data_IF_114054148935
#
_entry.id   IF_114054148935
#
_cell.length_a   1.000
_cell.length_b   1.000
_cell.length_c   1.000
_cell.angle_alpha   90.00
_cell.angle_beta   90.00
_cell.angle_gamma   90.00
#
_symmetry.space_group_name_H-M   'P 1'
#
loop_
_entity.id
_entity.type
_entity.pdbx_description
1 polymer ?
#
# COMPACT_ATOMS: atom_id res chain seq x y z
N UNK A 1 -95.09 -59.83 -143.20
CA UNK A 1 -96.60 -60.23 -143.74
C UNK A 1 -97.32 -59.38 -144.44
N UNK A 2 -98.06 -58.51 -144.70
CA UNK A 2 -98.91 -58.15 -145.60
C UNK A 2 -97.85 -57.58 -146.64
N UNK A 3 -96.96 -56.73 -146.62
CA UNK A 3 -95.81 -56.04 -147.35
C UNK A 3 -95.51 -57.26 -148.09
N UNK A 4 -95.33 -58.31 -147.84
CA UNK A 4 -94.72 -59.57 -149.08
C UNK A 4 -95.57 -60.13 -149.75
N UNK A 5 -96.59 -60.06 -149.55
CA UNK A 5 -98.07 -60.68 -150.31
C UNK A 5 -97.80 -59.50 -151.22
N UNK A 6 -98.34 -58.13 -151.16
CA UNK A 6 -98.26 -56.93 -151.94
C UNK A 6 -96.80 -57.04 -153.33
N UNK A 7 -95.68 -57.29 -152.66
CA UNK A 7 -95.02 -57.37 -153.59
C UNK A 7 -94.70 -58.23 -154.61
N UNK A 8 -95.12 -59.56 -154.10
CA UNK A 8 -95.43 -60.60 -155.45
C UNK A 8 -96.51 -60.12 -156.24
N UNK A 9 -97.60 -59.82 -155.96
CA UNK A 9 -98.86 -59.09 -156.90
C UNK A 9 -97.80 -57.90 -158.06
N UNK A 10 -96.74 -56.89 -157.76
CA UNK A 10 -96.19 -56.02 -157.92
C UNK A 10 -95.40 -56.50 -159.27
N UNK A 11 -94.78 -57.92 -158.82
CA UNK A 11 -93.90 -58.94 -159.63
C UNK A 11 -94.61 -59.85 -160.79
N UNK A 12 -95.54 -59.92 -160.64
CA UNK A 12 -96.24 -60.93 -161.47
C UNK A 12 -96.98 -60.22 -163.08
N UNK A 13 -96.52 -59.15 -163.05
CA UNK A 13 -97.07 -58.37 -164.47
C UNK A 13 -98.69 -58.02 -165.11
N UNK A 14 -99.83 -58.75 -163.68
CA UNK A 14 -101.36 -58.48 -164.10
C UNK A 14 -101.79 -56.91 -163.72
N UNK A 15 -101.22 -56.07 -163.27
CA UNK A 15 -101.34 -54.74 -162.63
C UNK A 15 -99.87 -54.10 -164.20
N UNK A 16 -100.68 -52.61 -163.74
CA UNK A 16 -100.09 -51.71 -164.96
C UNK A 16 -98.85 -50.97 -163.52
N UNK A 17 -97.97 -50.31 -163.94
CA UNK A 17 -96.79 -49.57 -163.72
C UNK A 17 -97.58 -48.85 -162.58
N UNK A 18 -98.32 -47.80 -163.01
CA UNK A 18 -99.13 -46.70 -162.57
C UNK A 18 -99.69 -47.19 -161.28
N UNK A 19 -100.58 -48.70 -161.27
CA UNK A 19 -101.29 -49.04 -160.26
C UNK A 19 -100.29 -49.37 -159.37
N UNK A 20 -99.03 -49.67 -159.37
CA UNK A 20 -98.26 -49.88 -158.55
C UNK A 20 -97.74 -48.41 -157.70
N UNK A 21 -97.64 -47.69 -158.37
CA UNK A 21 -97.31 -46.04 -157.91
C UNK A 21 -98.77 -45.81 -156.99
N UNK A 22 -99.52 -46.26 -157.07
CA UNK A 22 -100.98 -45.50 -156.93
C UNK A 22 -101.48 -46.67 -155.28
N UNK A 23 -101.11 -47.82 -155.28
CA UNK A 23 -100.75 -48.69 -153.96
C UNK A 23 -99.68 -48.09 -152.88
N UNK A 24 -98.68 -47.84 -153.70
CA UNK A 24 -97.51 -46.79 -152.92
C UNK A 24 -97.82 -45.48 -152.17
N UNK A 25 -98.46 -44.60 -153.02
CA UNK A 25 -98.81 -43.54 -152.82
C UNK A 25 -99.72 -43.64 -151.50
N UNK A 26 -100.95 -44.84 -151.75
CA UNK A 26 -102.36 -44.81 -150.69
C UNK A 26 -101.84 -45.45 -149.44
N UNK A 27 -100.26 -46.25 -149.56
CA UNK A 27 -99.96 -46.74 -148.51
C UNK A 27 -98.87 -45.60 -147.95
N UNK A 28 -98.13 -45.03 -148.49
CA UNK A 28 -97.61 -43.97 -147.51
C UNK A 28 -98.56 -42.76 -147.20
N UNK A 29 -99.46 -42.41 -147.82
CA UNK A 29 -100.98 -41.57 -147.11
C UNK A 29 -101.46 -42.20 -146.01
N UNK A 30 -101.54 -43.36 -146.15
CA UNK A 30 -102.41 -44.08 -144.93
C UNK A 30 -100.94 -44.06 -143.46
N UNK A 31 -99.99 -44.30 -144.11
CA UNK A 31 -98.58 -44.39 -142.52
C UNK A 31 -98.53 -42.80 -142.34
N UNK A 32 -98.84 -41.82 -143.41
CA UNK A 32 -98.89 -40.34 -143.17
C UNK A 32 -99.72 -39.79 -141.88
N UNK A 33 -101.23 -40.23 -142.47
CA UNK A 33 -102.72 -39.91 -141.76
C UNK A 33 -101.73 -40.94 -140.33
N UNK A 34 -101.86 -41.77 -140.17
CA UNK A 34 -101.52 -42.70 -138.78
C UNK A 34 -100.59 -41.74 -138.30
N UNK A 35 -99.55 -41.20 -138.63
CA UNK A 35 -98.60 -40.32 -138.09
C UNK A 35 -99.23 -39.17 -137.56
N UNK A 36 -100.13 -38.97 -138.24
CA UNK A 36 -100.95 -37.26 -138.17
C UNK A 36 -101.36 -37.19 -136.64
N UNK A 37 -102.65 -38.78 -136.71
CA UNK A 37 -103.23 -39.32 -135.89
C UNK A 37 -102.57 -39.58 -134.69
N UNK A 38 -102.12 -40.31 -134.27
CA UNK A 38 -100.57 -40.42 -133.46
C UNK A 38 -100.03 -39.21 -132.74
N UNK A 39 -99.64 -38.69 -133.62
CA UNK A 39 -99.27 -37.21 -132.83
C UNK A 39 -99.79 -36.45 -132.56
N UNK A 40 -101.25 -36.42 -133.08
CA UNK A 40 -102.46 -35.38 -132.30
C UNK A 40 -103.25 -36.20 -131.30
N UNK A 41 -103.35 -37.61 -130.78
CA UNK A 41 -102.98 -38.02 -129.37
C UNK A 41 -102.21 -37.86 -129.13
N UNK A 42 -100.78 -37.58 -129.02
CA UNK A 42 -99.72 -37.60 -128.08
C UNK A 42 -100.08 -36.49 -127.66
N UNK A 43 -100.16 -35.03 -128.57
CA UNK A 43 -100.26 -34.09 -128.40
C UNK A 43 -101.50 -33.48 -126.91
N UNK A 44 -102.67 -34.24 -127.32
CA UNK A 44 -103.81 -34.58 -126.78
C UNK A 44 -103.45 -35.15 -125.41
N UNK A 45 -102.98 -35.69 -125.29
CA UNK A 45 -102.59 -36.64 -124.30
C UNK A 45 -101.21 -35.96 -123.14
N UNK A 46 -100.59 -35.24 -124.15
CA UNK A 46 -99.74 -34.22 -123.50
C UNK A 46 -99.98 -33.37 -123.19
N UNK A 47 -101.37 -32.30 -123.53
CA UNK A 47 -102.11 -31.17 -123.51
C UNK A 47 -102.59 -31.73 -121.85
N UNK A 48 -103.87 -32.72 -122.01
CA UNK A 48 -104.46 -32.79 -120.82
C UNK A 48 -103.61 -33.59 -119.73
N UNK A 49 -102.38 -34.25 -119.83
CA UNK A 49 -101.22 -34.43 -118.89
C UNK A 49 -100.65 -33.31 -118.19
N UNK A 50 -100.42 -32.00 -118.97
CA UNK A 50 -100.04 -31.04 -118.54
C UNK A 50 -100.80 -30.36 -117.66
N UNK A 51 -102.15 -30.01 -118.60
CA UNK A 51 -103.38 -29.00 -117.29
C UNK A 51 -104.07 -29.93 -116.00
N UNK A 52 -103.73 -31.32 -115.86
CA UNK A 52 -103.81 -32.29 -114.83
C UNK A 52 -102.55 -31.81 -114.00
N UNK A 53 -101.73 -32.22 -114.21
CA UNK A 53 -100.10 -32.06 -113.54
C UNK A 53 -100.53 -30.84 -112.86
N UNK A 54 -100.59 -29.40 -113.67
CA UNK A 54 -100.69 -28.39 -113.42
C UNK A 54 -101.86 -27.61 -112.41
N UNK A 55 -102.87 -28.37 -112.37
CA UNK A 55 -103.93 -28.20 -111.72
C UNK A 55 -103.59 -28.77 -110.46
N UNK A 56 -103.37 -30.02 -110.43
CA UNK A 56 -102.12 -31.20 -108.81
C UNK A 56 -101.50 -29.86 -108.15
N UNK A 57 -100.50 -29.33 -109.34
CA UNK A 57 -99.30 -28.53 -108.66
C UNK A 57 -100.25 -27.30 -107.78
N UNK A 58 -101.07 -26.43 -108.80
CA UNK A 58 -101.85 -25.89 -107.70
C UNK A 58 -102.57 -26.21 -106.72
N UNK A 59 -103.34 -26.98 -106.70
CA UNK A 59 -104.12 -27.31 -105.53
C UNK A 59 -103.34 -27.78 -104.02
N UNK A 60 -102.18 -28.68 -104.78
CA UNK A 60 -101.03 -29.07 -103.52
C UNK A 60 -100.21 -27.47 -103.20
N UNK A 61 -99.98 -26.63 -103.61
CA UNK A 61 -99.31 -25.55 -103.16
C UNK A 61 -100.76 -24.71 -102.62
N UNK A 62 -101.73 -24.55 -102.81
CA UNK A 62 -102.58 -23.77 -102.66
C UNK A 62 -103.71 -24.18 -101.32
N UNK A 63 -103.28 -25.88 -101.26
CA UNK A 63 -103.47 -26.34 -100.01
C UNK A 63 -102.52 -26.46 -98.94
N UNK A 64 -101.20 -26.77 -99.26
CA UNK A 64 -100.15 -26.03 -98.50
C UNK A 64 -100.12 -24.59 -97.99
N UNK A 65 -100.43 -23.88 -98.81
CA UNK A 65 -100.32 -22.51 -98.41
C UNK A 65 -101.90 -21.84 -97.08
N UNK A 66 -103.23 -22.79 -97.55
CA UNK A 66 -103.98 -22.21 -96.89
C UNK A 66 -103.96 -23.49 -95.71
N UNK A 67 -103.26 -24.37 -95.63
CA UNK A 67 -103.45 -25.28 -94.29
C UNK A 67 -101.99 -24.90 -93.51
N UNK A 68 -100.41 -25.17 -94.23
CA UNK A 68 -99.09 -24.90 -93.05
C UNK A 68 -99.01 -23.32 -92.72
N UNK A 69 -99.67 -22.55 -93.81
CA UNK A 69 -99.40 -20.89 -93.30
C UNK A 69 -100.47 -20.39 -92.16
N UNK A 70 -101.50 -21.09 -92.39
CA UNK A 70 -102.51 -21.08 -91.09
C UNK A 70 -102.73 -21.60 -89.91
N UNK A 71 -101.90 -22.80 -89.72
CA UNK A 71 -101.50 -23.36 -88.75
C UNK A 71 -100.53 -22.46 -88.10
N UNK A 72 -99.15 -22.57 -88.37
CA UNK A 72 -98.05 -21.74 -88.37
C UNK A 72 -98.54 -20.05 -87.74
N UNK A 73 -99.57 -19.33 -88.36
CA UNK A 73 -100.18 -18.02 -87.98
C UNK A 73 -100.74 -18.16 -86.64
N UNK A 74 -101.81 -19.22 -86.67
CA UNK A 74 -102.58 -19.27 -85.58
C UNK A 74 -101.48 -20.11 -84.30
N UNK A 75 -100.85 -21.01 -84.54
CA UNK A 75 -99.60 -21.05 -83.15
C UNK A 75 -98.76 -20.12 -83.29
N UNK A 76 -98.52 -19.18 -84.13
CA UNK A 76 -97.50 -18.13 -83.90
C UNK A 76 -98.77 -16.88 -83.02
N UNK A 77 -99.70 -17.13 -83.20
CA UNK A 77 -100.34 -15.67 -82.54
C UNK A 77 -100.66 -16.45 -80.72
N UNK A 78 -100.75 -17.56 -80.92
CA UNK A 78 -100.92 -18.37 -79.80
C UNK A 78 -99.73 -18.30 -79.31
N UNK A 79 -98.56 -18.75 -79.33
CA UNK A 79 -97.16 -17.97 -78.54
C UNK A 79 -97.46 -16.99 -78.30
N UNK A 80 -97.62 -15.86 -79.37
CA UNK A 80 -97.39 -14.72 -78.78
C UNK A 80 -97.80 -13.94 -77.61
N UNK A 81 -99.55 -14.56 -77.68
CA UNK A 81 -100.01 -13.98 -76.62
C UNK A 81 -99.40 -14.97 -75.57
N UNK A 82 -99.31 -15.91 -75.75
CA UNK A 82 -98.40 -16.93 -74.18
C UNK A 82 -97.28 -15.91 -73.81
N UNK A 83 -96.55 -15.44 -74.62
CA UNK A 83 -95.11 -14.64 -74.16
C UNK A 83 -95.56 -13.50 -73.73
N UNK A 84 -96.27 -12.48 -74.23
CA UNK A 84 -97.57 -11.41 -73.35
C UNK A 84 -97.59 -12.02 -72.15
N UNK A 85 -98.34 -13.16 -72.01
CA UNK A 85 -99.29 -13.27 -70.37
C UNK A 85 -97.78 -13.31 -69.64
N UNK A 86 -96.74 -14.24 -70.03
CA UNK A 86 -95.46 -14.81 -69.13
C UNK A 86 -94.73 -13.47 -69.21
N UNK A 87 -94.58 -12.55 -70.05
CA UNK A 87 -93.70 -11.28 -69.45
C UNK A 87 -94.59 -10.32 -68.47
N UNK A 88 -95.98 -10.38 -68.93
CA UNK A 88 -96.70 -9.29 -67.77
C UNK A 88 -96.66 -10.06 -66.45
N UNK A 89 -96.75 -11.31 -66.46
CA UNK A 89 -96.79 -12.38 -64.83
C UNK A 89 -95.31 -12.33 -64.24
N UNK A 90 -94.06 -12.40 -65.31
CA UNK A 90 -92.95 -12.14 -64.76
C UNK A 90 -92.42 -10.73 -64.04
N UNK A 91 -93.27 -9.77 -64.49
CA UNK A 91 -93.38 -8.06 -64.37
C UNK A 91 -93.84 -7.92 -63.16
N UNK A 92 -95.15 -8.60 -63.09
CA UNK A 92 -95.77 -8.36 -61.95
C UNK A 92 -94.99 -9.11 -60.47
N UNK A 93 -94.67 -10.18 -60.70
CA UNK A 93 -93.88 -11.10 -59.88
C UNK A 93 -92.80 -10.69 -58.88
N UNK A 94 -92.11 -9.59 -59.88
CA UNK A 94 -91.00 -8.96 -60.05
C UNK A 94 -91.46 -7.52 -59.23
N UNK A 95 -92.44 -6.95 -59.69
CA UNK A 95 -92.47 -6.02 -58.65
C UNK A 95 -93.56 -5.69 -57.10
N UNK A 96 -94.05 -7.35 -57.30
CA UNK A 96 -94.62 -7.53 -55.95
C UNK A 96 -93.34 -8.44 -55.05
N UNK A 97 -92.38 -9.07 -55.72
CA UNK A 97 -90.80 -9.42 -54.66
C UNK A 97 -89.90 -8.07 -54.31
N UNK A 98 -90.27 -7.07 -55.31
CA UNK A 98 -89.19 -5.80 -55.08
C UNK A 98 -89.78 -5.14 -53.73
N UNK A 99 -91.32 -5.07 -53.55
CA UNK A 99 -92.05 -4.38 -52.48
C UNK A 99 -91.93 -5.06 -51.18
N UNK A 100 -92.18 -6.52 -51.47
CA UNK A 100 -91.49 -7.43 -50.60
C UNK A 100 -90.35 -7.54 -50.05
N UNK A 101 -89.13 -7.15 -50.51
CA UNK A 101 -87.74 -7.33 -50.21
C UNK A 101 -87.45 -6.05 -49.73
N UNK A 102 -88.61 -4.87 -50.37
CA UNK A 102 -88.16 -3.05 -49.72
C UNK A 102 -88.87 -3.30 -48.43
N UNK A 103 -89.46 -3.75 -47.95
CA UNK A 103 -90.93 -4.23 -46.47
C UNK A 103 -89.31 -4.86 -45.70
N UNK A 104 -88.97 -5.89 -46.57
CA UNK A 104 -87.73 -6.27 -45.38
C UNK A 104 -87.06 -5.74 -45.10
N UNK A 105 -86.15 -5.06 -46.04
CA UNK A 105 -85.13 -4.26 -45.95
C UNK A 105 -85.45 -3.11 -44.93
N UNK A 106 -86.06 -2.06 -45.19
CA UNK A 106 -86.98 -1.56 -44.54
C UNK A 106 -87.29 -1.46 -43.18
N UNK A 107 -87.78 -3.00 -42.33
CA UNK A 107 -88.23 -3.51 -41.21
C UNK A 107 -87.30 -3.90 -40.52
N UNK A 108 -85.93 -4.67 -41.53
CA UNK A 108 -84.51 -4.97 -40.62
C UNK A 108 -84.00 -3.27 -40.03
N UNK A 109 -83.84 -2.86 -41.40
CA UNK A 109 -83.24 -0.82 -40.83
C UNK A 109 -83.71 -0.71 -40.00
N UNK A 110 -84.87 -0.66 -39.62
CA UNK A 110 -85.49 -0.01 -38.82
C UNK A 110 -85.23 -0.58 -37.34
N UNK A 111 -85.40 -2.00 -37.61
CA UNK A 111 -84.59 -2.68 -36.16
C UNK A 111 -83.75 -2.66 -36.08
N UNK A 112 -82.58 -2.82 -36.92
CA UNK A 112 -80.81 -2.30 -36.10
C UNK A 112 -81.06 -0.77 -36.15
N UNK A 113 -81.78 0.58 -36.52
CA UNK A 113 -81.53 1.65 -36.39
C UNK A 113 -82.11 1.86 -34.84
N UNK A 114 -83.10 0.91 -34.24
CA UNK A 114 -83.99 0.71 -33.18
C UNK A 114 -82.74 0.10 -32.26
N UNK A 115 -82.38 -0.58 -32.07
CA UNK A 115 -81.27 -1.30 -31.30
C UNK A 115 -79.84 -0.53 -31.28
N UNK A 116 -79.35 -0.33 -32.42
CA UNK A 116 -77.90 0.55 -32.67
C UNK A 116 -78.13 1.93 -31.25
N UNK A 117 -79.66 2.29 -31.48
CA UNK A 117 -79.80 3.58 -30.66
C UNK A 117 -80.37 3.43 -28.96
N UNK A 118 -80.91 1.79 -28.66
CA UNK A 118 -80.59 1.31 -27.45
C UNK A 118 -79.14 0.79 -26.72
N UNK A 119 -78.69 0.51 -27.60
CA UNK A 119 -76.56 0.61 -27.46
C UNK A 119 -76.07 1.47 -27.21
N UNK A 120 -76.22 2.54 -27.93
CA UNK A 120 -75.78 3.63 -27.77
C UNK A 120 -76.44 4.64 -26.25
N UNK A 121 -77.63 4.44 -26.01
CA UNK A 121 -77.72 4.91 -24.85
C UNK A 121 -77.01 3.78 -23.50
N UNK A 122 -77.13 2.64 -23.23
CA UNK A 122 -76.40 1.43 -22.67
C UNK A 122 -74.63 2.17 -22.81
N UNK A 123 -74.08 2.16 -23.40
CA UNK A 123 -72.72 2.70 -23.33
C UNK A 123 -73.00 4.20 -22.96
N UNK A 124 -73.83 4.96 -23.47
CA UNK A 124 -73.89 6.54 -22.37
C UNK A 124 -73.54 6.10 -21.18
N UNK A 125 -75.09 5.20 -20.34
CA UNK A 125 -75.09 4.83 -19.24
C UNK A 125 -73.50 4.49 -18.61
N UNK A 126 -73.38 3.49 -19.05
CA UNK A 126 -71.71 2.58 -18.55
C UNK A 126 -70.52 4.01 -18.47
N UNK A 127 -71.01 5.01 -19.59
CA UNK A 127 -69.69 5.77 -19.40
C UNK A 127 -70.17 6.71 -18.66
N UNK A 128 -71.59 7.10 -17.90
CA UNK A 128 -71.48 7.68 -16.98
C UNK A 128 -71.30 7.42 -15.53
N UNK A 129 -71.51 5.78 -15.44
CA UNK A 129 -70.81 5.21 -14.68
C UNK A 129 -69.48 5.19 -14.60
N UNK A 130 -68.77 4.88 -15.01
CA UNK A 130 -66.92 4.71 -15.17
C UNK A 130 -66.78 6.44 -14.84
N UNK A 131 -67.61 7.25 -15.14
CA UNK A 131 -67.20 8.64 -14.86
C UNK A 131 -67.09 9.10 -13.67
N UNK A 132 -68.10 8.32 -12.75
CA UNK A 132 -68.43 8.32 -11.25
C UNK A 132 -67.61 7.79 -10.86
N UNK A 133 -67.27 6.75 -10.61
CA UNK A 133 -66.33 6.22 -10.62
C UNK A 133 -64.88 6.57 -10.56
N UNK A 134 -64.60 7.33 -11.64
CA UNK A 134 -63.42 7.83 -11.65
C UNK A 134 -62.87 9.02 -10.62
N UNK A 135 -64.51 9.79 -11.04
CA UNK A 135 -64.32 11.02 -9.52
C UNK A 135 -64.38 11.05 -8.63
N UNK A 136 -64.81 9.75 -8.14
CA UNK A 136 -65.24 9.32 -7.05
C UNK A 136 -63.50 8.80 -6.34
N UNK A 137 -62.55 8.26 -7.09
CA UNK A 137 -61.40 7.38 -7.22
C UNK A 137 -60.11 8.67 -7.21
N UNK A 138 -60.27 9.45 -7.95
CA UNK A 138 -59.68 11.09 -8.27
C UNK A 138 -59.82 11.69 -6.49
N UNK A 139 -61.18 11.87 -6.23
CA UNK A 139 -61.19 12.53 -4.97
C UNK A 139 -60.89 11.89 -3.59
N UNK A 140 -61.38 10.84 -3.59
CA UNK A 140 -60.54 10.19 -2.61
C UNK A 140 -58.85 9.79 -2.63
N UNK A 141 -58.10 9.68 -3.58
CA UNK A 141 -56.65 9.92 -3.94
C UNK A 141 -55.97 11.19 -3.68
N UNK A 142 -57.28 12.30 -3.96
CA UNK A 142 -56.28 13.95 -3.20
C UNK A 142 -56.78 13.97 -2.23
N UNK A 143 -57.86 13.47 -1.41
CA UNK A 143 -57.89 13.88 0.10
C UNK A 143 -57.13 12.75 0.66
N UNK A 144 -56.22 11.61 0.54
CA UNK A 144 -55.36 10.93 0.98
C UNK A 144 -53.70 11.68 0.51
N UNK A 145 -53.95 11.83 -0.49
CA UNK A 145 -52.53 13.32 -0.97
C UNK A 145 -52.70 14.26 -0.15
N UNK A 146 -53.47 14.67 0.14
CA UNK A 146 -53.91 15.76 1.28
C UNK A 146 -53.78 15.55 2.26
N UNK A 147 -53.24 14.44 2.92
CA UNK A 147 -53.45 13.80 3.93
C UNK A 147 -51.87 13.38 4.42
N UNK A 148 -50.85 12.57 3.28
CA UNK A 148 -49.84 12.59 3.51
C UNK A 148 -48.82 13.74 3.24
N UNK A 149 -49.52 14.61 2.36
CA UNK A 149 -48.89 15.68 2.77
C UNK A 149 -48.14 16.83 3.97
N UNK A 150 -49.48 16.45 4.84
CA UNK A 150 -49.69 17.08 5.80
C UNK A 150 -48.44 16.31 6.91
N UNK A 151 -48.96 14.47 6.77
CA UNK A 151 -47.84 13.95 7.31
C UNK A 151 -46.42 14.35 7.29
N UNK A 152 -46.16 14.32 5.97
CA UNK A 152 -44.67 14.89 5.34
C UNK A 152 -44.48 15.84 6.06
N UNK A 153 -44.97 17.24 5.97
CA UNK A 153 -44.68 18.02 7.25
C UNK A 153 -44.42 17.70 8.56
N UNK A 154 -45.90 17.52 9.29
CA UNK A 154 -45.41 16.93 10.98
C UNK A 154 -44.31 16.02 10.65
N UNK A 155 -44.00 14.89 10.11
CA UNK A 155 -42.67 14.13 10.26
C UNK A 155 -41.15 14.97 9.83
N UNK A 156 -41.43 16.32 8.78
CA UNK A 156 -40.18 17.00 8.50
C UNK A 156 -40.14 18.19 10.16
N UNK A 157 -41.06 18.09 10.56
CA UNK A 157 -40.89 19.05 11.40
C UNK A 157 -40.55 18.67 12.87
N UNK A 158 -40.88 17.11 13.59
CA UNK A 158 -40.98 16.05 14.27
C UNK A 158 -39.18 15.87 14.07
N UNK A 159 -38.80 15.62 13.17
CA UNK A 159 -37.16 14.94 12.91
C UNK A 159 -36.38 16.41 12.80
N UNK A 160 -36.89 17.84 12.43
CA UNK A 160 -36.03 18.86 12.95
C UNK A 160 -35.89 19.43 14.27
N UNK A 161 -36.96 19.29 15.46
CA UNK A 161 -36.93 19.33 16.62
C UNK A 161 -36.30 18.13 17.14
N UNK A 162 -36.09 16.82 17.00
CA UNK A 162 -35.78 15.36 17.68
C UNK A 162 -33.60 16.03 16.84
N UNK A 163 -34.02 16.05 15.68
CA UNK A 163 -32.27 16.67 15.61
C UNK A 163 -31.87 17.95 15.97
N UNK A 164 -32.81 18.97 15.98
CA UNK A 164 -31.84 20.03 17.21
C UNK A 164 -31.79 19.80 18.69
N UNK A 165 -32.48 18.73 19.16
CA UNK A 165 -32.32 18.16 20.58
C UNK A 165 -31.31 17.47 20.77
N UNK A 166 -30.49 16.69 19.80
CA UNK A 166 -29.49 15.57 19.16
C UNK A 166 -28.50 16.42 19.16
N UNK A 167 -28.15 17.88 18.42
CA UNK A 167 -27.37 18.59 18.26
C UNK A 167 -27.08 19.17 19.55
N UNK A 168 -28.12 19.36 20.57
CA UNK A 168 -27.96 20.00 21.54
C UNK A 168 -27.29 19.41 22.53
N UNK A 169 -27.69 18.17 22.35
CA UNK A 169 -26.94 17.22 23.69
C UNK A 169 -25.80 16.98 23.08
N UNK A 170 -25.41 16.89 21.83
CA UNK A 170 -23.79 16.64 21.65
C UNK A 170 -23.41 18.25 21.38
N UNK A 171 -23.20 18.94 21.36
CA UNK A 171 -22.96 20.66 21.70
C UNK A 171 -22.19 19.90 23.26
N UNK A 172 -23.41 19.91 24.23
CA UNK A 172 -23.49 20.14 25.39
C UNK A 172 -22.05 18.95 26.11
N UNK A 173 -22.29 17.82 25.02
CA UNK A 173 -21.30 16.40 25.22
C UNK A 173 -20.23 16.53 25.13
N UNK A 174 -19.83 17.32 23.85
CA UNK A 174 -18.61 18.02 23.15
C UNK A 174 -18.15 19.19 24.12
N UNK A 175 -18.64 20.07 24.72
CA UNK A 175 -18.02 21.14 25.14
C UNK A 175 -17.91 21.01 27.09
N UNK A 176 -18.49 19.82 27.61
CA UNK A 176 -18.29 19.27 28.31
C UNK A 176 -16.64 18.02 28.14
N UNK A 177 -16.61 17.22 27.33
CA UNK A 177 -15.26 16.56 27.13
C UNK A 177 -14.01 17.25 26.76
N UNK A 178 -14.53 18.93 26.40
CA UNK A 178 -13.37 18.97 25.91
C UNK A 178 -13.24 20.15 27.11
N UNK A 179 -14.10 20.51 27.57
CA UNK A 179 -13.78 21.39 29.20
C UNK A 179 -12.55 20.33 30.44
N UNK A 180 -13.20 18.92 30.23
CA UNK A 180 -12.43 18.15 30.59
C UNK A 180 -10.83 17.82 30.71
N UNK A 181 -10.80 17.64 29.07
CA UNK A 181 -9.72 17.44 28.69
C UNK A 181 -8.65 18.85 28.75
N UNK A 182 -9.31 19.70 28.22
CA UNK A 182 -8.01 21.24 29.08
C UNK A 182 -7.91 21.39 30.57
N UNK A 183 -9.02 21.28 31.51
CA UNK A 183 -8.67 21.04 32.88
C UNK A 183 -7.71 19.94 32.79
N UNK A 184 -7.69 18.68 32.38
CA UNK A 184 -6.58 17.63 32.80
C UNK A 184 -5.19 18.22 31.89
N UNK A 185 -5.18 18.39 30.83
CA UNK A 185 -4.13 19.13 30.18
C UNK A 185 -3.50 20.31 30.99
N UNK A 186 -4.28 21.17 31.56
CA UNK A 186 -3.72 22.51 32.12
C UNK A 186 -3.23 21.62 33.78
N UNK A 187 -4.25 20.89 34.83
CA UNK A 187 -3.86 20.53 35.92
C UNK A 187 -2.04 19.35 35.46
N UNK A 188 -2.16 18.95 34.76
CA UNK A 188 -1.32 17.68 34.37
C UNK A 188 0.08 18.53 34.18
N UNK A 189 -0.21 19.87 32.96
CA UNK A 189 1.24 20.52 33.05
C UNK A 189 1.82 21.22 34.11
N UNK A 190 0.54 21.92 34.88
CA UNK A 190 0.81 22.56 35.93
C UNK A 190 1.45 21.97 37.07
N UNK A 191 1.15 20.50 37.17
CA UNK A 191 2.03 19.60 37.81
C UNK A 191 3.20 19.35 37.79
N UNK A 192 3.39 19.19 36.51
CA UNK A 192 4.88 19.00 35.78
C UNK A 192 5.37 20.40 36.40
N UNK A 193 5.19 21.30 36.23
CA UNK A 193 6.09 22.58 36.41
C UNK A 193 5.96 22.97 38.01
N UNK A 194 5.09 22.43 38.33
CA UNK A 194 4.96 22.65 39.88
C UNK A 194 5.98 22.21 40.34
N UNK A 195 6.56 20.39 39.61
CA UNK A 195 7.32 20.07 40.42
C UNK A 195 8.86 20.20 39.71
N UNK A 196 8.87 20.65 38.39
CA UNK A 196 10.21 21.00 37.86
C UNK A 196 10.88 22.24 38.82
N UNK A 197 10.01 22.86 39.35
CA UNK A 197 9.97 24.23 39.94
C UNK A 197 10.52 23.46 41.50
N UNK A 198 10.05 23.14 41.91
CA UNK A 198 10.05 21.98 43.18
C UNK A 198 11.44 21.66 43.45
N UNK A 199 12.43 20.73 42.20
CA UNK A 199 13.47 19.93 41.76
C UNK A 199 14.24 21.27 41.63
N UNK A 200 13.87 22.69 40.92
CA UNK A 200 14.85 24.05 40.97
C UNK A 200 15.21 24.11 42.06
N UNK A 201 14.13 24.50 42.95
CA UNK A 201 14.11 25.38 44.17
C UNK A 201 15.09 24.31 45.19
N UNK A 202 15.02 23.06 45.00
CA UNK A 202 15.86 22.00 46.40
C UNK A 202 17.65 22.23 45.43
N UNK A 203 17.56 22.03 44.17
CA UNK A 203 19.31 21.96 43.55
C UNK A 203 19.45 23.45 43.96
N UNK A 204 18.84 24.70 43.92
CA UNK A 204 19.60 25.82 44.55
C UNK A 204 19.53 25.73 45.90
N UNK A 205 18.99 25.35 46.50
CA UNK A 205 19.11 25.01 47.70
C UNK A 205 20.30 24.12 48.66
N UNK A 206 20.47 23.14 47.63
CA UNK A 206 21.66 22.41 47.33
C UNK A 206 22.82 22.59 47.71
N UNK A 207 22.82 23.57 46.26
CA UNK A 207 23.70 24.56 45.88
C UNK A 207 24.22 25.51 46.50
N UNK A 208 23.43 26.15 47.45
CA UNK A 208 23.54 27.24 48.23
C UNK A 208 24.25 26.77 49.48
N UNK A 209 23.62 25.07 49.98
CA UNK A 209 24.35 24.95 51.38
C UNK A 209 25.73 24.12 51.14
N UNK A 210 25.65 23.55 50.03
CA UNK A 210 26.88 23.63 49.14
C UNK A 210 28.19 24.44 49.28
N UNK A 211 27.94 25.67 48.93
CA UNK A 211 28.64 26.95 48.71
C UNK A 211 28.93 27.19 50.08
N UNK A 212 27.95 27.54 51.01
CA UNK A 212 28.27 27.87 52.41
C UNK A 212 28.95 26.75 53.13
N UNK A 213 28.84 25.62 53.04
CA UNK A 213 29.87 24.52 53.62
C UNK A 213 31.26 24.92 52.80
N UNK A 214 31.39 24.71 51.15
CA UNK A 214 32.61 25.13 51.11
C UNK A 214 33.07 26.57 51.44
N UNK A 215 32.76 27.62 51.26
CA UNK A 215 32.82 28.76 52.03
C UNK A 215 33.66 28.81 53.51
N UNK A 216 32.59 28.20 54.39
CA UNK A 216 32.94 27.70 56.27
C UNK A 216 34.56 27.00 56.04
N UNK A 217 34.36 26.27 54.69
CA UNK A 217 35.83 25.12 55.45
C UNK A 217 36.88 25.50 54.56
N UNK A 218 36.30 26.64 53.76
CA UNK A 218 37.87 27.24 52.85
C UNK A 218 37.90 28.56 53.96
N UNK A 219 37.10 29.04 54.82
CA UNK A 219 37.18 30.12 56.28
C UNK A 219 38.45 29.13 57.46
N UNK A 220 37.85 28.30 57.45
CA UNK A 220 38.38 27.64 58.45
C UNK A 220 39.88 26.94 58.34
N UNK A 221 40.12 26.71 57.06
CA UNK A 221 40.84 25.88 56.00
C UNK A 221 42.04 26.95 56.18
N UNK A 222 41.82 27.75 55.61
CA UNK A 222 42.63 28.99 55.46
C UNK A 222 43.21 29.81 56.78
N UNK A 223 42.35 29.55 58.14
CA UNK A 223 42.71 30.29 58.83
C UNK A 223 43.73 29.12 60.07
N UNK A 224 43.44 27.72 59.76
CA UNK A 224 44.37 26.89 60.30
C UNK A 224 44.97 26.50 60.00
N UNK A 225 45.36 26.67 58.52
CA UNK A 225 46.71 26.68 57.76
C UNK A 225 47.71 27.20 57.82
N UNK A 226 46.82 28.81 57.95
CA UNK A 226 47.83 29.76 58.43
C UNK A 226 48.56 30.03 59.72
N UNK A 227 47.86 29.25 60.75
CA UNK A 227 48.62 29.08 62.02
C UNK A 227 49.38 28.12 61.71
N UNK A 228 48.84 26.63 60.96
CA UNK A 228 50.68 25.81 60.93
C UNK A 228 51.59 26.64 60.48
N UNK A 229 51.75 27.29 59.63
CA UNK A 229 52.72 27.67 58.98
C UNK A 229 53.60 28.96 59.95
N UNK A 230 52.97 29.06 60.67
CA UNK A 230 53.34 30.20 62.36
C UNK A 230 54.05 29.32 63.45
N UNK A 231 53.44 28.09 63.24
CA UNK A 231 53.69 26.85 64.20
C UNK A 231 54.98 25.98 63.83
N UNK A 232 54.65 25.71 62.24
CA UNK A 232 56.09 25.20 61.55
C UNK A 232 57.39 25.96 61.84
N UNK A 233 57.27 27.41 61.58
CA UNK A 233 58.01 28.44 61.56
C UNK A 233 58.77 28.77 62.99
N UNK A 234 57.97 28.23 63.92
CA UNK A 234 58.59 27.93 65.58
C UNK A 234 59.15 27.24 65.70
N UNK A 235 58.82 25.96 64.97
CA UNK A 235 59.97 24.67 65.17
C UNK A 235 60.62 24.68 64.84
N UNK A 236 60.95 25.03 62.95
CA UNK A 236 62.45 25.50 62.89
C UNK A 236 63.56 26.47 63.70
N UNK A 237 62.85 26.79 64.17
CA UNK A 237 63.40 28.28 64.48
C UNK A 237 64.50 27.67 66.21
N UNK A 238 62.99 26.83 66.59
CA UNK A 238 63.53 25.92 67.83
C UNK A 238 64.63 24.95 67.38
N UNK A 239 64.36 24.57 66.29
CA UNK A 239 65.67 22.81 65.86
C UNK A 239 66.79 24.01 65.55
N UNK A 240 66.76 25.31 64.52
CA UNK A 240 68.09 25.57 64.37
C UNK A 240 68.81 26.45 65.68
N UNK A 241 68.17 26.84 66.44
CA UNK A 241 68.45 27.49 67.54
C UNK A 241 69.25 26.11 68.55
N UNK A 242 68.50 24.78 68.13
CA UNK A 242 69.19 23.45 68.89
C UNK A 242 70.03 22.82 68.68
N UNK A 243 70.58 23.59 67.12
CA UNK A 243 71.58 22.79 66.04
C UNK A 243 72.72 23.84 66.49
N UNK A 244 72.62 25.08 66.62
CA UNK A 244 73.45 26.02 67.09
C UNK A 244 73.80 25.72 68.19
N UNK A 245 73.26 25.47 69.50
CA UNK A 245 73.67 24.57 70.58
C UNK A 245 74.49 23.45 70.92
N UNK A 246 74.11 22.63 70.07
CA UNK A 246 74.95 21.51 69.93
C UNK A 246 76.32 21.99 68.91
N UNK A 247 76.46 22.41 68.52
CA UNK A 247 77.61 23.02 67.56
C UNK A 247 78.66 23.96 68.66
N UNK A 248 78.01 24.82 69.35
CA UNK A 248 78.39 24.99 70.70
C UNK A 248 78.44 24.25 71.48
N UNK A 249 78.16 23.65 71.76
CA UNK A 249 78.52 22.54 72.79
C UNK A 249 79.65 21.34 72.33
N UNK A 250 79.60 20.82 71.26
CA UNK A 250 80.63 20.49 70.39
C UNK A 250 82.24 21.04 70.52
N UNK A 251 81.98 22.16 70.41
CA UNK A 251 83.37 22.99 70.77
C UNK A 251 83.79 22.95 72.05
N UNK A 252 83.22 23.48 72.97
CA UNK A 252 83.42 23.11 74.24
C UNK A 252 83.96 21.96 74.87
N UNK A 253 83.26 20.51 73.93
CA UNK A 253 83.83 19.41 74.48
C UNK A 253 84.87 19.20 73.86
N UNK A 254 85.43 19.62 72.67
CA UNK A 254 86.60 19.16 72.03
C UNK A 254 87.78 20.33 72.25
N UNK A 255 87.53 21.00 72.93
CA UNK A 255 88.49 22.26 74.02
C UNK A 255 88.93 21.82 75.18
N UNK A 256 87.98 20.77 75.95
CA UNK A 256 88.04 20.09 77.33
C UNK A 256 88.89 18.64 76.57
N UNK A 257 88.78 18.06 75.99
CA UNK A 257 89.33 16.65 75.40
C UNK A 257 90.72 17.11 75.28
N UNK A 258 90.51 18.30 74.85
CA UNK A 258 92.12 19.11 74.70
C UNK A 258 92.84 19.56 76.11
N UNK A 259 92.38 19.86 76.73
CA UNK A 259 92.75 20.27 78.30
C UNK A 259 92.89 19.01 78.90
N UNK A 260 91.97 17.92 78.94
CA UNK A 260 92.73 16.53 79.46
C UNK A 260 93.28 15.72 78.97
N UNK A 261 93.30 16.05 77.77
CA UNK A 261 94.62 15.46 76.78
C UNK A 261 96.29 16.23 77.46
N UNK A 262 96.10 17.05 77.62
CA UNK A 262 97.53 18.10 78.20
C UNK A 262 97.75 17.63 79.70
N UNK A 263 96.80 17.87 80.31
CA UNK A 263 96.59 17.07 81.79
C UNK A 263 97.05 15.62 81.82
N UNK A 264 96.68 15.12 81.51
CA UNK A 264 97.36 13.61 81.03
C UNK A 264 98.55 13.14 80.89
N UNK A 265 99.14 14.40 80.03
CA UNK A 265 100.68 14.22 79.40
C UNK A 265 101.07 14.39 80.43
N UNK A 266 100.87 15.66 80.88
CA UNK A 266 101.44 16.50 82.33
C UNK A 266 101.72 15.14 83.80
N UNK A 267 100.62 14.83 83.83
CA UNK A 267 100.30 13.46 84.83
C UNK A 267 101.63 12.84 84.98
N UNK A 268 101.61 11.93 83.44
CA UNK A 268 102.35 11.16 82.95
C UNK A 268 103.96 11.46 83.55
N UNK A 269 104.40 12.35 83.20
CA UNK A 269 105.51 13.28 82.98
C UNK A 269 105.99 13.24 85.01
N UNK A 270 105.07 13.93 85.73
CA UNK A 270 105.49 13.70 86.79
C UNK A 270 105.22 12.39 87.43
N UNK A 271 104.49 11.57 87.34
CA UNK A 271 104.83 10.40 88.07
C UNK A 271 105.84 9.34 87.54
N UNK A 272 106.58 9.67 85.91
CA UNK A 272 108.00 9.14 85.82
C UNK A 272 108.89 9.87 86.37
N UNK A 273 108.85 11.19 86.58
CA UNK A 273 109.80 12.27 87.28
C UNK A 273 109.99 11.75 89.16
N UNK A 274 108.89 11.05 89.63
CA UNK A 274 108.75 10.94 90.81
C UNK A 274 109.34 9.16 90.69
N UNK A 275 109.10 8.64 90.06
CA UNK A 275 109.19 7.19 90.20
C UNK A 275 110.90 6.76 89.83
N UNK A 276 111.16 7.97 88.81
CA UNK A 276 112.69 8.30 88.81
C UNK A 276 113.52 8.31 89.82
N UNK A 277 113.17 9.45 90.44
CA UNK A 277 114.04 10.04 91.64
C UNK A 277 113.86 8.58 92.95
N UNK A 278 112.53 8.21 93.02
CA UNK A 278 112.82 7.24 93.98
C UNK A 278 113.62 5.96 93.93
N UNK A 279 113.69 5.26 92.59
CA UNK A 279 114.49 4.71 92.19
C UNK A 279 116.12 4.73 92.53
N UNK A 280 116.40 5.85 91.26
CA UNK A 280 117.41 6.07 91.88
C UNK A 280 118.42 6.37 93.07
N UNK A 281 117.34 7.22 93.90
CA UNK A 281 117.97 7.36 95.49
C UNK A 281 118.00 5.77 96.27
N UNK A 282 117.38 5.14 95.56
CA UNK A 282 117.49 4.18 96.79
C UNK A 282 118.54 2.90 95.94
N UNK A 283 119.14 3.16 94.82
CA UNK A 283 120.38 2.82 94.37
C UNK A 283 121.24 3.07 94.65
N UNK A 284 121.41 4.14 94.86
CA UNK A 284 122.75 5.35 95.11
C UNK A 284 123.00 5.25 96.85
N UNK A 285 121.85 5.07 97.49
CA UNK A 285 122.04 5.35 98.90
C UNK A 285 123.41 4.38 99.48
N UNK A 286 123.81 2.85 98.92
CA UNK A 286 125.00 1.87 99.85
C UNK A 286 126.07 2.96 99.45
N UNK A 287 126.03 3.78 98.59
CA UNK A 287 127.77 4.01 97.62
C UNK A 287 128.13 5.09 98.42
N UNK A 288 129.25 5.39 98.51
CA UNK A 288 130.23 6.35 99.28
C UNK A 288 129.96 7.71 98.09
N UNK A 289 130.26 9.23 98.37
CA UNK A 289 129.10 9.94 97.84
C UNK A 289 129.74 10.40 96.56
N UNK A 290 131.29 10.25 96.12
CA UNK A 290 131.45 10.02 95.02
C UNK A 290 131.47 9.04 94.07
N UNK A 291 131.70 7.79 94.60
CA UNK A 291 130.80 6.80 93.46
C UNK A 291 129.77 7.11 93.12
N UNK A 292 128.74 7.85 94.64
CA UNK A 292 127.71 7.66 93.98
C UNK A 292 127.02 9.20 92.67
N UNK A 293 127.76 9.79 92.65
CA UNK A 293 127.79 10.62 91.63
C UNK A 293 128.50 10.19 90.40
N UNK A 294 129.67 9.47 90.20
CA UNK A 294 129.60 9.12 88.84
C UNK A 294 129.14 7.81 88.40
N UNK A 295 128.26 6.93 89.41
CA UNK A 295 127.16 6.40 89.54
C UNK A 295 125.78 6.82 88.79
N UNK A 296 125.45 7.97 89.10
CA UNK A 296 124.25 9.20 88.90
C UNK A 296 124.25 9.08 87.51
N UNK A 297 125.70 10.19 86.93
CA UNK A 297 125.39 10.34 85.72
C UNK A 297 125.72 9.32 84.74
N UNK A 298 126.27 7.97 84.57
CA UNK A 298 126.06 6.61 84.03
C UNK A 298 124.55 6.23 83.96
N UNK A 299 123.54 7.10 85.07
CA UNK A 299 122.17 6.62 84.92
C UNK A 299 121.80 7.49 84.38
N UNK A 300 121.74 8.60 84.25
CA UNK A 300 121.00 9.98 83.84
C UNK A 300 120.30 9.86 82.36
N UNK A 301 120.64 8.88 81.50
CA UNK A 301 119.86 8.47 80.18
C UNK A 301 119.26 6.93 80.17
N UNK A 302 119.17 6.31 81.13
CA UNK A 302 118.31 5.15 81.02
C UNK A 302 117.13 5.66 81.67
N UNK A 303 116.12 4.75 80.65
CA UNK A 303 114.84 4.24 80.95
C UNK A 303 114.32 3.80 82.66
N UNK A 304 113.33 4.53 83.00
CA UNK A 304 113.22 4.48 84.78
C UNK A 304 113.43 2.86 85.06
N UNK A 305 112.70 2.11 84.09
CA UNK A 305 112.26 0.53 84.24
C UNK A 305 113.70 -0.11 84.05
N UNK A 306 114.52 0.19 83.88
CA UNK A 306 115.75 -0.35 83.17
C UNK A 306 117.11 0.11 84.39
N UNK A 307 116.79 1.17 85.45
CA UNK A 307 117.79 1.52 85.71
C UNK A 307 118.60 0.78 87.45
N UNK A 308 117.39 -0.50 87.81
CA UNK A 308 118.03 -1.51 88.27
C UNK A 308 119.16 -1.91 87.58
N UNK A 309 118.77 -2.59 86.64
CA UNK A 309 119.16 -3.39 85.31
C UNK A 309 120.55 -2.77 85.16
N UNK A 310 120.65 -1.49 84.81
CA UNK A 310 122.16 -0.64 84.42
C UNK A 310 122.88 -0.44 85.55
N UNK A 311 122.97 -0.39 87.08
CA UNK A 311 123.48 0.16 87.84
C UNK A 311 123.89 -1.20 88.28
N UNK A 312 123.11 -2.15 88.38
CA UNK A 312 123.85 -3.73 88.38
C UNK A 312 125.11 -4.18 87.02
N UNK A 313 124.95 -3.39 86.13
CA UNK A 313 126.04 -3.79 84.71
C UNK A 313 127.46 -2.76 85.42
N UNK A 314 126.78 -1.55 85.69
CA UNK A 314 127.97 -0.56 85.92
C UNK A 314 128.66 -0.73 87.36
N UNK A 315 128.34 -0.97 88.10
CA UNK A 315 128.69 -1.21 89.76
C UNK A 315 129.59 -2.16 89.86
N UNK A 316 130.22 -3.03 88.80
CA UNK A 316 131.86 -3.76 89.06
C UNK A 316 132.43 -2.41 88.45
N UNK A 317 132.30 -1.85 87.68
CA UNK A 317 133.36 -1.02 86.65
C UNK A 317 133.19 -0.17 88.01
N UNK A 318 132.93 0.67 88.53
CA UNK A 318 132.41 1.54 89.88
C UNK A 318 133.07 1.49 91.11
N UNK A 319 133.47 -0.32 91.16
CA UNK A 319 134.04 -1.06 92.31
C UNK A 319 135.48 -1.36 92.25
N UNK A 320 135.61 -2.45 91.09
CA UNK A 320 136.84 -2.43 90.70
C UNK A 320 137.65 -2.37 89.86
N UNK A 321 138.50 -1.58 90.24
CA UNK A 321 139.71 -1.17 89.15
C UNK A 321 140.62 -2.38 88.36
N UNK A 322 139.61 -3.17 88.07
CA UNK A 322 140.53 -4.21 87.01
C UNK A 322 139.10 -5.16 85.98
N UNK A 323 139.10 -4.52 84.78
CA UNK A 323 139.17 -5.19 83.71
C UNK A 323 138.23 -6.51 83.37
N UNK A 324 137.66 -6.21 82.49
CA UNK A 324 137.39 -5.68 80.31
C UNK A 324 136.19 -6.08 80.13
N UNK A 325 135.24 -5.59 79.36
CA UNK A 325 135.03 -6.09 77.93
C UNK A 325 133.23 -6.99 78.85
N UNK A 326 132.24 -7.17 78.02
CA UNK A 326 131.75 -7.04 76.49
C UNK A 326 130.44 -6.54 75.93
N UNK A 327 130.52 -5.51 74.62
CA UNK A 327 129.82 -5.61 73.94
C UNK A 327 127.94 -5.43 74.29
N UNK A 328 127.62 -4.54 73.50
CA UNK A 328 125.74 -4.64 73.44
C UNK A 328 125.68 -5.21 71.37
N UNK A 329 124.55 -4.82 70.65
CA UNK A 329 123.84 -5.00 69.70
C UNK A 329 122.95 -6.16 69.40
N UNK A 330 121.66 -6.07 68.59
CA UNK A 330 121.54 -5.23 67.43
C UNK A 330 120.10 -5.15 67.17
N UNK A 331 119.43 -4.92 65.99
CA UNK A 331 118.16 -5.56 65.65
C UNK A 331 116.91 -4.64 65.66
N UNK A 332 116.15 -4.94 64.26
CA UNK A 332 115.04 -4.33 63.65
C UNK A 332 113.88 -4.85 62.60
N UNK A 333 113.01 -4.01 62.10
CA UNK A 333 111.99 -4.62 60.85
C UNK A 333 111.02 -4.31 61.87
N UNK A 334 109.48 -4.65 60.67
CA UNK A 334 109.26 -4.67 59.96
C UNK A 334 107.62 -4.24 59.31
N UNK A 335 107.48 -3.78 57.83
CA UNK A 335 105.84 -3.55 57.77
C UNK A 335 105.06 -4.55 56.87
N UNK A 336 103.73 -4.67 56.43
CA UNK A 336 103.14 -5.37 55.48
C UNK A 336 101.80 -4.56 54.68
N UNK A 337 101.01 -5.53 53.83
CA UNK A 337 99.92 -5.46 52.95
C UNK A 337 99.37 -6.75 53.05
N UNK A 338 97.72 -6.42 52.56
CA UNK A 338 96.86 -5.98 51.67
C UNK A 338 95.37 -5.38 51.89
N UNK A 339 94.30 -5.55 51.38
CA UNK A 339 93.73 -5.91 50.00
C UNK A 339 93.01 -5.30 48.92
N UNK A 340 92.45 -5.38 48.51
CA UNK A 340 91.33 -4.52 47.11
C UNK A 340 90.68 -5.24 46.81
N UNK A 341 89.95 -4.27 45.45
CA UNK A 341 88.63 -4.85 44.77
C UNK A 341 87.55 -4.55 45.48
N UNK A 342 85.75 -4.68 45.11
CA UNK A 342 85.18 -3.93 43.59
C UNK A 342 84.23 -2.89 43.60
N UNK A 343 83.56 -2.54 43.16
CA UNK A 343 82.91 -2.73 41.80
C UNK A 343 81.39 -1.52 41.22
N UNK A 344 80.54 -1.31 40.27
CA UNK A 344 79.70 -0.68 39.94
C UNK A 344 78.77 -0.89 39.13
N UNK A 345 78.12 0.19 38.45
CA UNK A 345 76.98 0.48 37.53
C UNK A 345 75.99 -0.29 37.22
N UNK A 346 74.73 0.78 36.52
CA UNK A 346 73.26 0.64 36.11
C UNK A 346 72.10 0.48 37.16
N UNK A 347 70.23 0.79 37.09
CA UNK A 347 70.11 1.36 35.61
C UNK A 347 69.12 2.88 36.19
N UNK A 348 68.96 3.46 35.52
CA UNK A 348 68.27 4.76 36.09
C UNK A 348 66.29 4.54 35.38
N UNK A 349 65.67 4.50 37.02
CA UNK A 349 64.18 4.37 36.43
C UNK A 349 63.37 5.96 36.94
N UNK A 350 62.94 6.16 36.02
CA UNK A 350 62.09 7.66 36.37
C UNK A 350 60.23 7.46 36.83
N UNK A 351 60.06 7.70 37.59
CA UNK A 351 58.98 7.50 38.00
C UNK A 351 58.05 8.77 38.04
N UNK A 352 57.34 9.31 36.88
CA UNK A 352 56.13 10.59 37.11
C UNK A 352 54.98 9.58 36.52
N UNK A 353 53.76 9.44 37.36
CA UNK A 353 52.51 9.31 37.32
C UNK A 353 51.49 11.08 36.28
N UNK A 354 51.29 10.55 35.17
CA UNK A 354 49.77 11.71 35.16
C UNK A 354 49.28 10.76 34.11
N UNK A 355 47.71 10.80 34.67
CA UNK A 355 46.58 10.30 33.82
C UNK A 355 45.38 11.23 33.52
N UNK A 356 45.61 11.28 32.48
CA UNK A 356 43.63 11.72 31.53
C UNK A 356 43.69 11.25 30.57
N UNK A 357 42.39 11.22 30.03
CA UNK A 357 42.07 11.89 29.15
C UNK A 357 42.25 11.27 27.44
N UNK A 358 42.12 9.80 27.22
CA UNK A 358 42.17 9.64 25.83
C UNK A 358 40.59 9.66 24.83
N UNK A 359 39.85 9.69 25.68
CA UNK A 359 37.95 9.87 25.18
C UNK A 359 37.95 11.44 24.20
N UNK A 360 38.66 12.43 24.87
CA UNK A 360 37.93 13.56 24.54
C UNK A 360 38.65 14.01 23.34
N UNK A 361 39.05 13.50 22.42
CA UNK A 361 39.70 14.19 20.70
C UNK A 361 38.83 12.63 19.98
N UNK A 362 39.11 11.33 20.66
CA UNK A 362 37.56 11.00 19.59
C UNK A 362 36.81 11.50 19.40
N UNK A 363 35.89 12.08 20.52
CA UNK A 363 34.58 12.62 20.39
C UNK A 363 34.34 13.59 19.42
N UNK A 364 35.74 14.71 20.05
CA UNK A 364 35.50 16.07 18.92
C UNK A 364 35.63 15.43 17.30
N UNK A 365 36.87 14.56 17.34
CA UNK A 365 36.79 14.21 16.19
C UNK A 365 35.84 13.65 14.90
N UNK A 366 35.03 13.14 15.81
CA UNK A 366 33.37 12.72 15.43
C UNK A 366 32.43 13.80 15.15
N UNK A 367 32.83 14.34 15.98
CA UNK A 367 31.68 15.27 15.49
C UNK A 367 31.82 16.54 14.77
N UNK A 368 33.65 16.59 14.35
CA UNK A 368 33.62 17.22 13.40
C UNK A 368 33.62 17.13 11.60
N UNK A 369 33.61 15.64 11.96
CA UNK A 369 32.77 14.49 10.43
C UNK A 369 31.93 14.22 10.31
N UNK A 370 30.96 15.12 11.05
CA UNK A 370 29.34 15.27 10.63
C UNK A 370 28.80 13.56 10.86
N UNK A 371 29.81 12.79 11.95
CA UNK A 371 28.86 11.08 11.91
C UNK A 371 28.20 11.08 13.52
N UNK A 372 26.93 11.30 13.50
CA UNK A 372 26.82 10.82 15.01
C UNK A 372 26.91 9.58 16.23
#
# INVERSE_FOLDING_TARGET
MANEILANLLESGALSEEAGAQIKEALEAKLNEAREEITAELREEFAQKFEHDKSVIVEAMDNMLNTTIKTEMEEFKTDREALIAERVAYKKAISEHAKLLEKFIASRLATEVKELRADRAKVNENLQETKKFVVKQLSRELAEFHNDKRELVNTKVRLVAEGKNILNKTKDSFIKRSAELVENTIKNSLRSEMKNLKEDIVQAKENEFGRKVFEAFSGEFMASQLNEGTEVAKVNKKLDESANKVAELEKVIADKDADIEGAKKAQRILEDKMNRKEVLSGLLAPLGKEKATVMSDLLESVKTSNLQTAFKKYLPAVLDEKNVSTKEETQTLTEGKVTEITGDREVATHVESQSSGSDAEIIQLKKLAGLN
#
